data_IF_171419442345
#
_entry.id   IF_171419442345
#
_cell.length_a   1.000
_cell.length_b   1.000
_cell.length_c   1.000
_cell.angle_alpha   90.00
_cell.angle_beta   90.00
_cell.angle_gamma   90.00
#
_symmetry.space_group_name_H-M   'P 1'
#
loop_
_entity.id
_entity.type
_entity.pdbx_description
1 polymer ?
#
# COMPACT_ATOMS: atom_id res chain seq x y z
N UNK A 1 -17.74 -71.89 -31.68
CA UNK A 1 -18.32 -71.02 -30.92
C UNK A 1 -17.73 -69.91 -31.46
N UNK A 2 -17.42 -68.73 -32.99
CA UNK A 2 -17.28 -67.97 -32.27
C UNK A 2 -18.24 -66.65 -32.73
N UNK A 3 -18.36 -65.92 -32.13
CA UNK A 3 -19.06 -64.51 -32.10
C UNK A 3 -18.81 -63.31 -32.75
N UNK A 4 -19.39 -62.83 -33.39
CA UNK A 4 -18.79 -61.56 -34.34
C UNK A 4 -18.56 -60.25 -33.64
N UNK A 5 -17.58 -59.45 -33.87
CA UNK A 5 -17.57 -58.19 -33.70
C UNK A 5 -18.50 -57.28 -34.25
N UNK A 6 -19.64 -56.54 -34.17
CA UNK A 6 -20.45 -55.72 -34.77
C UNK A 6 -19.26 -54.02 -34.34
N UNK A 7 -18.48 -53.65 -35.67
CA UNK A 7 -18.31 -52.30 -35.48
C UNK A 7 -19.41 -51.42 -35.58
N UNK A 8 -20.15 -50.30 -34.68
CA UNK A 8 -21.24 -49.35 -35.28
C UNK A 8 -20.03 -47.93 -35.57
N UNK A 9 -20.31 -47.87 -36.99
CA UNK A 9 -20.04 -46.60 -37.46
C UNK A 9 -20.75 -44.94 -36.74
N UNK A 10 -20.28 -44.70 -36.00
CA UNK A 10 -20.86 -43.43 -35.69
C UNK A 10 -19.55 -42.40 -36.56
N UNK A 11 -20.69 -42.18 -37.28
CA UNK A 11 -20.31 -40.98 -38.10
C UNK A 11 -20.79 -39.63 -37.40
N UNK A 12 -20.16 -38.85 -37.02
CA UNK A 12 -20.67 -37.79 -36.11
C UNK A 12 -20.05 -36.15 -36.91
N UNK A 13 -20.59 -36.12 -37.23
CA UNK A 13 -20.71 -34.41 -38.35
C UNK A 13 -19.64 -33.26 -37.79
N UNK A 14 -18.67 -33.36 -38.55
CA UNK A 14 -17.43 -31.87 -38.04
C UNK A 14 -18.80 -30.55 -38.29
N UNK A 15 -19.13 -30.32 -36.98
CA UNK A 15 -19.07 -29.03 -36.98
C UNK A 15 -18.24 -28.42 -35.57
N UNK A 16 -17.00 -28.13 -35.33
CA UNK A 16 -16.06 -28.21 -34.84
C UNK A 16 -15.81 -26.36 -34.48
N UNK A 17 -16.69 -25.73 -34.73
CA UNK A 17 -16.36 -24.59 -34.07
C UNK A 17 -16.51 -24.64 -32.39
N UNK A 18 -15.41 -25.07 -31.83
CA UNK A 18 -15.02 -25.85 -30.28
C UNK A 18 -15.76 -24.07 -29.49
N UNK A 19 -16.88 -24.78 -28.47
CA UNK A 19 -17.16 -23.90 -27.34
C UNK A 19 -16.08 -22.50 -26.96
N UNK A 20 -14.80 -23.20 -27.24
CA UNK A 20 -13.66 -22.24 -26.67
C UNK A 20 -13.36 -20.77 -27.71
N UNK A 21 -13.86 -21.24 -28.91
CA UNK A 21 -13.65 -20.07 -30.09
C UNK A 21 -14.72 -19.40 -29.59
N UNK A 22 -16.05 -19.76 -29.76
CA UNK A 22 -16.97 -19.09 -29.44
C UNK A 22 -17.05 -18.37 -28.13
N UNK A 23 -16.35 -18.71 -27.24
CA UNK A 23 -16.45 -17.97 -25.53
C UNK A 23 -15.27 -16.92 -25.95
N UNK A 24 -14.14 -17.26 -26.76
CA UNK A 24 -13.43 -16.46 -26.70
C UNK A 24 -13.43 -15.00 -28.03
N UNK A 25 -14.03 -15.15 -28.55
CA UNK A 25 -15.05 -14.00 -29.68
C UNK A 25 -15.78 -13.70 -28.76
N UNK A 26 -16.79 -13.55 -28.21
CA UNK A 26 -17.83 -13.18 -27.39
C UNK A 26 -16.71 -12.53 -26.17
N UNK A 27 -15.81 -13.13 -25.37
CA UNK A 27 -14.41 -12.04 -24.76
C UNK A 27 -13.84 -11.33 -25.56
N UNK A 28 -13.71 -11.60 -26.68
CA UNK A 28 -13.29 -9.98 -27.24
C UNK A 28 -13.85 -9.03 -27.45
N UNK A 29 -14.69 -9.35 -27.75
CA UNK A 29 -16.11 -7.96 -27.97
C UNK A 29 -16.27 -7.13 -26.71
N UNK A 30 -15.82 -7.69 -25.88
CA UNK A 30 -16.15 -6.76 -23.99
C UNK A 30 -14.70 -6.00 -24.52
N UNK A 31 -13.61 -6.16 -24.97
CA UNK A 31 -12.38 -5.87 -24.83
C UNK A 31 -11.66 -4.94 -24.23
N UNK A 32 -11.46 -3.76 -24.13
CA UNK A 32 -11.00 -2.41 -23.46
C UNK A 32 -11.95 -1.79 -22.21
N UNK A 33 -13.38 -2.42 -21.81
CA UNK A 33 -14.32 -2.10 -21.38
C UNK A 33 -14.32 -1.46 -19.90
N UNK A 34 -13.65 -2.73 -19.23
CA UNK A 34 -12.96 -2.16 -17.80
C UNK A 34 -11.89 -1.61 -17.83
N UNK A 35 -10.65 -1.61 -18.36
CA UNK A 35 -10.21 -0.93 -18.81
C UNK A 35 -10.90 1.00 -18.66
N UNK A 36 -11.10 0.98 -19.41
CA UNK A 36 -11.43 2.03 -19.77
C UNK A 36 -12.42 3.03 -18.75
N UNK A 37 -13.05 2.65 -18.00
CA UNK A 37 -13.68 2.66 -16.71
C UNK A 37 -12.96 3.17 -15.85
N UNK A 38 -11.20 2.25 -15.33
CA UNK A 38 -11.01 2.43 -14.15
C UNK A 38 -9.34 2.85 -14.16
N UNK A 39 -9.06 3.33 -15.39
CA UNK A 39 -7.63 3.44 -15.95
C UNK A 39 -7.56 4.76 -15.06
N UNK A 40 -8.16 5.62 -15.24
CA UNK A 40 -7.79 6.83 -14.47
C UNK A 40 -7.90 6.85 -12.82
N UNK A 41 -6.70 7.35 -12.42
CA UNK A 41 -7.08 7.57 -10.72
C UNK A 41 -7.11 8.78 -10.14
N UNK A 42 -8.21 8.63 -9.10
CA UNK A 42 -8.52 10.04 -8.47
C UNK A 42 -6.80 10.64 -7.71
N UNK A 43 -6.65 11.94 -7.60
CA UNK A 43 -5.27 12.34 -7.52
C UNK A 43 -5.61 12.04 -5.69
N UNK A 44 -6.55 12.36 -5.18
CA UNK A 44 -6.63 12.83 -3.62
C UNK A 44 -6.70 10.98 -3.27
N UNK A 45 -6.65 10.11 -3.74
CA UNK A 45 -6.67 8.71 -3.27
C UNK A 45 -5.31 8.19 -3.18
N UNK A 46 -4.54 9.32 -3.62
CA UNK A 46 -3.16 8.98 -3.83
C UNK A 46 -1.76 9.27 -2.77
N UNK A 47 -0.36 8.58 -2.81
CA UNK A 47 0.44 9.53 -2.00
C UNK A 47 1.79 9.09 -2.48
N UNK A 48 2.76 10.15 -2.58
CA UNK A 48 3.62 10.25 -3.01
C UNK A 48 4.63 9.27 -2.22
N UNK A 49 5.61 8.63 -2.07
CA UNK A 49 5.91 7.46 -1.86
C UNK A 49 7.60 8.20 -1.78
N UNK A 50 9.00 7.55 -0.95
CA UNK A 50 10.02 7.74 -1.27
C UNK A 50 10.49 6.32 -0.67
N UNK A 51 11.50 5.55 -1.40
CA UNK A 51 12.00 4.29 -0.62
C UNK A 51 12.93 4.04 -1.51
N UNK A 52 14.22 3.71 -0.89
CA UNK A 52 15.39 3.34 -1.19
C UNK A 52 15.65 4.16 -2.19
N UNK A 53 15.85 5.66 -2.22
CA UNK A 53 15.86 6.33 -3.69
C UNK A 53 14.81 6.06 -5.01
N UNK A 54 13.80 5.54 -4.41
CA UNK A 54 13.09 4.86 -5.82
C UNK A 54 11.24 5.90 -5.22
N UNK A 55 11.54 6.77 -6.19
CA UNK A 55 10.06 7.71 -5.91
C UNK A 55 9.16 7.20 -6.82
N UNK A 56 7.67 7.09 -6.22
CA UNK A 56 6.39 6.62 -6.86
C UNK A 56 5.22 7.10 -6.08
N UNK A 57 4.13 6.99 -6.61
CA UNK A 57 2.72 6.77 -6.12
C UNK A 57 2.16 5.86 -6.33
N UNK A 58 1.67 5.96 -4.56
CA UNK A 58 0.83 4.79 -3.91
C UNK A 58 -0.46 4.76 -4.16
N UNK A 59 -1.31 4.21 -4.68
CA UNK A 59 -2.55 4.21 -4.70
C UNK A 59 -3.12 3.70 -3.30
N UNK A 60 -4.35 4.00 -2.59
CA UNK A 60 -4.99 3.92 -1.67
C UNK A 60 -5.17 2.38 -2.19
N UNK A 61 -6.08 1.51 -1.06
CA UNK A 61 -6.11 0.23 -1.52
C UNK A 61 -7.27 0.13 -1.42
N UNK A 62 -7.99 1.08 -0.81
CA UNK A 62 -9.54 1.07 -0.55
C UNK A 62 -9.95 1.34 -1.43
N UNK A 63 -9.57 2.27 -1.88
CA UNK A 63 -10.38 3.34 -3.75
C UNK A 63 -10.45 2.35 -4.63
N UNK A 64 -9.34 1.29 -4.70
CA UNK A 64 -9.37 0.40 -5.79
C UNK A 64 -10.48 -1.29 -5.60
N UNK A 65 -10.88 -1.12 -4.10
CA UNK A 65 -11.49 -2.04 -3.76
C UNK A 65 -13.31 -1.10 -4.00
N UNK A 66 -13.01 -0.08 -4.02
CA UNK A 66 -14.49 0.80 -4.65
C UNK A 66 -14.83 0.69 -5.52
N UNK A 67 -13.25 0.77 -6.73
CA UNK A 67 -13.46 1.19 -7.60
C UNK A 67 -13.93 -0.33 -8.79
N UNK A 68 -13.46 -1.62 -7.88
CA UNK A 68 -13.98 -2.74 -8.30
C UNK A 68 -15.25 -3.23 -8.58
N UNK A 69 -15.76 -2.49 -7.33
CA UNK A 69 -16.98 -2.48 -6.47
C UNK A 69 -18.24 -2.13 -7.51
N UNK A 70 -17.92 -1.06 -7.95
CA UNK A 70 -18.64 0.01 -8.58
C UNK A 70 -18.99 -0.66 -10.26
N UNK A 71 -17.97 -1.54 -10.61
CA UNK A 71 -17.92 -2.13 -12.00
C UNK A 71 -18.48 -3.41 -12.19
N UNK A 72 -18.05 -4.23 -10.69
CA UNK A 72 -18.40 -5.95 -10.85
C UNK A 72 -19.57 -6.07 -10.12
N UNK A 73 -19.72 -4.93 -9.01
CA UNK A 73 -20.79 -5.35 -7.65
C UNK A 73 -20.16 -5.35 -6.65
N UNK A 74 -20.53 -6.00 -5.48
CA UNK A 74 -20.26 -5.82 -4.60
C UNK A 74 -19.51 -7.34 -4.33
N UNK A 75 -18.17 -7.08 -3.51
CA UNK A 75 -17.16 -7.96 -2.81
C UNK A 75 -17.93 -9.34 -2.33
N UNK A 76 -17.50 -10.54 -2.74
CA UNK A 76 -18.18 -11.71 -2.90
C UNK A 76 -19.45 -12.00 -3.42
N UNK A 77 -20.05 -11.60 -4.62
CA UNK A 77 -21.06 -11.57 -5.03
C UNK A 77 -20.46 -11.21 -6.91
N UNK A 78 -19.85 -10.22 -7.20
CA UNK A 78 -19.87 -9.49 -7.97
C UNK A 78 -18.11 -9.69 -8.64
N UNK A 79 -17.46 -9.84 -7.39
CA UNK A 79 -16.08 -10.20 -7.27
C UNK A 79 -15.42 -10.81 -6.21
N UNK A 80 -14.41 -11.14 -5.90
CA UNK A 80 -13.73 -11.63 -5.14
C UNK A 80 -12.18 -12.01 -5.22
N UNK A 81 -11.69 -12.17 -3.71
CA UNK A 81 -10.53 -12.92 -4.08
C UNK A 81 -9.96 -14.25 -2.41
N UNK A 82 -9.67 -15.04 -3.42
CA UNK A 82 -9.09 -16.84 -3.05
C UNK A 82 -8.02 -16.60 -2.67
N UNK A 83 -7.73 -17.37 -1.64
CA UNK A 83 -6.23 -17.15 -1.52
C UNK A 83 -5.82 -18.87 -1.91
N UNK A 84 -4.70 -19.18 -3.11
CA UNK A 84 -4.64 -20.14 -3.09
C UNK A 84 -3.43 -20.59 -2.11
N UNK A 85 -2.31 -20.19 -1.76
CA UNK A 85 -1.33 -20.38 -1.12
C UNK A 85 -0.68 -19.44 0.14
N UNK A 86 -0.30 -19.85 1.31
CA UNK A 86 0.69 -18.75 1.77
C UNK A 86 1.76 -19.36 2.11
N UNK A 87 3.06 -18.83 2.09
CA UNK A 87 4.29 -19.01 2.84
C UNK A 87 4.88 -18.11 3.81
N UNK A 88 6.05 -18.53 4.62
CA UNK A 88 7.03 -18.23 4.80
C UNK A 88 8.09 -18.44 4.39
N UNK A 89 8.84 -17.48 3.93
CA UNK A 89 10.21 -17.56 3.14
C UNK A 89 11.37 -17.05 3.74
N UNK A 90 12.81 -17.97 4.31
CA UNK A 90 13.92 -17.31 4.36
C UNK A 90 14.48 -16.25 3.47
N UNK A 91 14.55 -15.03 4.21
CA UNK A 91 15.51 -14.05 3.08
C UNK A 91 16.82 -13.96 3.60
N UNK A 92 17.16 -12.78 3.73
CA UNK A 92 19.20 -12.61 3.31
C UNK A 92 19.10 -12.83 5.14
N UNK A 93 20.41 -13.68 5.50
CA UNK A 93 20.39 -14.07 7.15
C UNK A 93 21.16 -12.51 7.66
N UNK A 94 20.84 -12.35 9.08
CA UNK A 94 21.21 -11.27 9.36
C UNK A 94 22.85 -11.61 10.26
N UNK A 95 23.56 -11.02 9.98
CA UNK A 95 25.21 -11.65 10.04
C UNK A 95 26.30 -10.18 11.27
N UNK A 96 26.41 -10.10 12.38
CA UNK A 96 27.24 -9.97 13.30
C UNK A 96 28.51 -10.33 13.48
N UNK A 97 29.32 -10.00 13.17
CA UNK A 97 30.89 -10.44 13.78
C UNK A 97 31.19 -11.59 13.11
N UNK A 98 30.94 -11.54 11.22
CA UNK A 98 30.55 -13.16 10.88
C UNK A 98 29.93 -14.12 11.43
N UNK A 99 28.77 -13.90 12.23
CA UNK A 99 27.82 -14.83 12.90
C UNK A 99 26.67 -14.71 12.41
N UNK A 100 26.06 -15.78 12.01
CA UNK A 100 24.40 -15.67 11.85
C UNK A 100 23.53 -15.70 13.01
N UNK A 101 22.96 -14.48 13.17
CA UNK A 101 22.13 -14.01 14.53
C UNK A 101 20.91 -14.60 14.38
N UNK A 102 20.43 -14.72 12.81
CA UNK A 102 19.01 -14.63 12.25
C UNK A 102 19.06 -14.84 11.31
N UNK A 103 17.71 -14.56 9.93
CA UNK A 103 17.36 -14.10 9.11
C UNK A 103 16.25 -13.79 8.71
N UNK A 104 16.51 -12.57 8.00
CA UNK A 104 14.77 -12.29 7.01
C UNK A 104 13.98 -13.19 7.02
N UNK A 105 12.41 -13.03 7.58
CA UNK A 105 11.41 -13.85 7.25
C UNK A 105 10.10 -12.99 6.16
N UNK A 106 10.15 -13.49 4.95
CA UNK A 106 9.28 -13.04 4.06
C UNK A 106 7.60 -13.62 4.06
N UNK A 107 7.06 -13.23 3.86
CA UNK A 107 5.25 -13.43 3.68
C UNK A 107 5.49 -13.33 2.32
N UNK A 108 4.77 -14.50 1.98
CA UNK A 108 4.24 -14.68 0.80
C UNK A 108 3.15 -15.26 0.35
N UNK A 109 1.99 -14.38 -0.25
CA UNK A 109 0.76 -15.30 -0.29
C UNK A 109 0.85 -15.14 -2.13
N UNK A 110 0.10 -16.51 -2.44
CA UNK A 110 -0.33 -16.41 -4.39
C UNK A 110 -2.06 -16.52 -3.85
N UNK A 111 -2.66 -15.69 -4.77
CA UNK A 111 -4.36 -15.37 -4.79
C UNK A 111 -4.70 -15.47 -6.25
N UNK A 112 -6.21 -15.78 -6.01
CA UNK A 112 -6.68 -15.49 -7.64
C UNK A 112 -8.28 -14.55 -7.18
N UNK A 113 -7.68 -13.41 -7.78
CA UNK A 113 -8.99 -12.43 -7.96
C UNK A 113 -9.91 -12.93 -8.83
N UNK A 114 -11.33 -13.22 -8.85
CA UNK A 114 -12.57 -13.91 -9.91
C UNK A 114 -13.43 -12.21 -10.26
N UNK A 115 -13.95 -12.39 -10.98
CA UNK A 115 -15.43 -11.40 -11.10
C UNK A 115 -15.86 -11.56 -12.22
N UNK A 116 -16.90 -11.42 -12.20
CA UNK A 116 -17.93 -11.41 -13.28
C UNK A 116 -18.31 -10.53 -14.03
N UNK A 117 -18.41 -10.12 -15.20
CA UNK A 117 -18.13 -9.60 -16.08
C UNK A 117 -19.27 -10.11 -17.45
N UNK A 118 -20.40 -9.01 -17.76
CA UNK A 118 -21.01 -9.51 -18.76
C UNK A 118 -21.84 -11.16 -18.71
N UNK A 119 -22.13 -11.56 -17.77
CA UNK A 119 -22.49 -13.07 -17.70
C UNK A 119 -21.01 -14.15 -17.29
N UNK A 120 -20.22 -13.55 -18.07
CA UNK A 120 -18.44 -14.60 -17.80
C UNK A 120 -18.05 -14.18 -16.75
N UNK A 121 -17.23 -15.64 -15.98
CA UNK A 121 -16.54 -15.53 -15.01
C UNK A 121 -14.97 -14.95 -15.68
N UNK A 122 -14.40 -14.16 -15.01
CA UNK A 122 -12.48 -14.10 -15.12
C UNK A 122 -12.01 -14.08 -14.04
N UNK A 123 -10.91 -14.60 -14.14
CA UNK A 123 -9.99 -14.73 -12.99
C UNK A 123 -8.38 -14.01 -13.17
N UNK A 124 -7.69 -13.83 -12.51
CA UNK A 124 -6.23 -13.43 -12.70
C UNK A 124 -5.68 -13.47 -11.48
N UNK A 125 -4.51 -13.87 -11.57
CA UNK A 125 -3.70 -14.72 -10.58
C UNK A 125 -2.65 -13.87 -10.18
N UNK A 126 -1.98 -13.37 -8.70
CA UNK A 126 -1.03 -12.67 -8.74
C UNK A 126 -0.29 -12.93 -7.17
N UNK A 127 0.93 -12.80 -7.13
CA UNK A 127 1.70 -12.78 -5.85
C UNK A 127 1.80 -11.23 -5.14
N UNK A 128 1.56 -11.39 -3.83
CA UNK A 128 2.06 -10.89 -2.56
C UNK A 128 3.01 -10.66 -1.43
N UNK A 129 3.91 -9.78 -1.19
CA UNK A 129 4.83 -10.21 -0.14
C UNK A 129 4.75 -9.13 0.98
N UNK A 130 5.28 -9.29 1.98
CA UNK A 130 5.98 -8.46 2.72
C UNK A 130 6.91 -9.19 3.76
N UNK A 131 7.72 -8.21 3.92
CA UNK A 131 9.19 -8.80 4.64
C UNK A 131 7.71 -8.27 6.42
N UNK A 132 8.22 -10.09 6.93
CA UNK A 132 7.76 -10.34 8.61
C UNK A 132 8.73 -10.03 9.49
N UNK A 133 9.91 -10.37 9.09
CA UNK A 133 11.61 -10.35 10.32
C UNK A 133 11.96 -9.42 9.41
N UNK A 134 12.79 -8.70 9.92
CA UNK A 134 13.61 -7.47 9.56
C UNK A 134 14.67 -7.40 10.73
N UNK A 135 16.01 -6.88 10.56
CA UNK A 135 17.17 -6.09 10.38
C UNK A 135 17.23 -4.98 10.64
N UNK A 136 17.23 -4.10 11.35
CA UNK A 136 17.43 -2.50 10.57
C UNK A 136 18.82 -2.37 11.01
N UNK A 137 19.37 -1.00 10.22
CA UNK A 137 20.83 -0.48 10.56
C UNK A 137 21.13 -0.30 11.70
N UNK A 138 20.43 -0.52 13.14
CA UNK A 138 20.70 0.02 14.09
C UNK A 138 20.69 -1.86 15.01
N UNK A 139 20.53 -2.91 14.53
CA UNK A 139 20.89 -3.97 14.60
C UNK A 139 19.61 -4.68 15.05
N UNK A 140 18.63 -4.15 15.30
CA UNK A 140 17.05 -4.55 16.21
C UNK A 140 16.48 -5.38 15.33
N UNK A 141 15.90 -6.93 15.64
CA UNK A 141 15.49 -7.36 15.15
C UNK A 141 14.12 -7.34 15.33
N UNK A 142 12.64 -7.14 14.09
CA UNK A 142 11.60 -6.88 14.76
C UNK A 142 10.63 -7.53 13.46
N UNK A 143 9.45 -7.37 14.07
CA UNK A 143 8.43 -8.25 13.34
C UNK A 143 7.56 -6.98 12.87
N UNK A 144 6.18 -7.54 11.81
CA UNK A 144 5.76 -6.68 11.14
C UNK A 144 4.29 -7.29 11.87
N UNK A 145 3.83 -7.15 12.66
CA UNK A 145 2.45 -6.96 13.29
C UNK A 145 1.25 -7.83 12.25
N UNK A 146 1.29 -6.46 11.42
CA UNK A 146 0.29 -6.47 9.98
C UNK A 146 0.94 -7.23 8.47
N UNK A 147 2.17 -7.91 8.38
CA UNK A 147 2.63 -8.54 7.09
C UNK A 147 1.29 -9.00 6.38
N UNK A 148 0.24 -10.20 6.94
CA UNK A 148 -0.54 -11.09 6.42
C UNK A 148 -1.32 -10.04 5.67
N UNK A 149 -1.86 -9.18 6.24
CA UNK A 149 -2.57 -8.24 5.81
C UNK A 149 -1.92 -7.24 4.60
N UNK A 150 -0.67 -7.03 4.75
CA UNK A 150 0.14 -6.21 3.86
C UNK A 150 -0.23 -6.79 2.58
N UNK A 151 0.33 -8.31 2.51
CA UNK A 151 0.59 -9.07 1.37
C UNK A 151 -0.65 -9.55 0.88
N UNK A 152 -1.42 -9.64 1.76
CA UNK A 152 -2.63 -9.94 0.89
C UNK A 152 -3.39 -8.61 0.34
N UNK A 153 -3.33 -7.70 0.63
CA UNK A 153 -3.48 -6.14 -0.21
C UNK A 153 -2.72 -5.95 -1.16
N UNK A 154 -1.29 -5.85 -1.25
CA UNK A 154 -0.26 -6.20 -2.16
C UNK A 154 -0.70 -7.24 -3.28
N UNK A 155 -1.01 -8.40 -2.92
CA UNK A 155 -1.96 -9.26 -4.11
C UNK A 155 -2.90 -8.92 -5.04
N UNK A 156 -3.86 -8.26 -4.45
CA UNK A 156 -5.59 -7.82 -4.36
C UNK A 156 -5.17 -6.93 -5.44
N UNK A 157 -4.17 -5.49 -4.99
CA UNK A 157 -3.76 -4.26 -5.93
C UNK A 157 -3.09 -4.70 -7.67
N UNK A 158 -2.38 -5.90 -6.89
CA UNK A 158 -1.71 -6.78 -8.13
C UNK A 158 -2.63 -7.00 -9.03
N UNK A 159 -3.67 -7.98 -8.98
CA UNK A 159 -4.55 -8.56 -9.50
C UNK A 159 -5.25 -7.68 -10.37
N UNK A 160 -5.78 -6.70 -9.76
CA UNK A 160 -6.67 -5.23 -9.87
C UNK A 160 -5.73 -4.08 -11.32
N UNK A 161 -4.48 -4.57 -11.00
CA UNK A 161 -4.14 -3.78 -12.14
C UNK A 161 -3.83 -3.94 -13.24
N UNK A 162 -4.06 -5.57 -13.49
CA UNK A 162 -4.16 -6.35 -14.41
C UNK A 162 -5.39 -6.28 -15.50
N UNK A 163 -6.47 -5.60 -14.03
CA UNK A 163 -7.68 -5.62 -14.80
C UNK A 163 -7.81 -3.69 -15.03
N UNK A 164 -6.76 -3.29 -14.93
CA UNK A 164 -6.63 -1.67 -15.57
C UNK A 164 -6.64 -0.64 -14.18
N UNK A 165 -7.09 -1.18 -13.48
CA UNK A 165 -7.33 -0.23 -12.14
C UNK A 165 -5.94 0.62 -11.97
N UNK A 166 -6.49 2.11 -12.25
CA UNK A 166 -5.56 2.62 -12.18
C UNK A 166 -4.40 2.76 -12.89
N UNK A 167 -4.02 2.43 -14.32
CA UNK A 167 -3.05 2.25 -15.06
C UNK A 167 -2.45 3.40 -15.55
N UNK A 168 -3.00 4.55 -15.40
CA UNK A 168 -2.08 5.65 -15.78
C UNK A 168 -0.94 6.30 -14.79
N UNK A 169 -1.39 5.98 -13.30
CA UNK A 169 0.06 5.38 -12.14
C UNK A 169 1.12 4.63 -13.10
N UNK A 170 0.58 3.44 -13.21
CA UNK A 170 1.86 2.32 -13.88
C UNK A 170 2.13 2.78 -14.96
N UNK A 171 1.78 3.67 -15.92
CA UNK A 171 1.83 4.30 -17.41
C UNK A 171 3.07 5.20 -17.27
N UNK A 172 3.24 6.01 -15.93
CA UNK A 172 4.18 7.15 -15.93
C UNK A 172 3.24 8.79 -16.12
N UNK A 173 1.71 8.59 -16.45
CA UNK A 173 1.12 9.72 -16.77
C UNK A 173 1.25 10.49 -15.84
N UNK A 174 0.67 9.66 -14.19
CA UNK A 174 0.96 10.75 -13.40
C UNK A 174 2.01 10.85 -12.42
N UNK A 175 3.43 11.05 -13.23
CA UNK A 175 4.66 11.89 -12.94
C UNK A 175 4.43 13.15 -13.51
N UNK A 176 3.50 13.56 -14.52
CA UNK A 176 3.18 14.80 -14.91
C UNK A 176 2.44 15.35 -14.15
N UNK A 177 2.83 16.57 -13.69
CA UNK A 177 2.33 17.64 -13.01
C UNK A 177 1.17 18.12 -13.59
N UNK A 178 0.82 18.55 -15.37
CA UNK A 178 -0.26 18.65 -16.01
C UNK A 178 -0.96 17.93 -16.13
N UNK A 179 -0.88 16.74 -16.06
CA UNK A 179 -1.66 15.30 -15.98
C UNK A 179 -2.83 15.65 -14.88
N UNK A 180 -2.03 15.71 -13.85
CA UNK A 180 -2.35 14.95 -12.28
C UNK A 180 -3.70 16.33 -11.97
N UNK A 181 -3.33 17.84 -12.63
CA UNK A 181 -4.07 18.74 -12.70
C UNK A 181 -4.99 18.99 -13.37
N UNK A 182 -4.86 18.14 -14.50
CA UNK A 182 -5.91 17.95 -15.36
C UNK A 182 -7.45 16.87 -14.61
N UNK A 183 -6.45 15.99 -14.19
CA UNK A 183 -7.55 15.05 -13.31
C UNK A 183 -8.16 15.59 -11.54
N UNK A 184 -7.04 16.63 -11.37
CA UNK A 184 -8.28 17.56 -10.10
C UNK A 184 -9.22 17.80 -10.55
N UNK A 185 -8.79 18.59 -11.63
CA UNK A 185 -10.50 19.71 -12.45
C UNK A 185 -11.21 18.76 -12.69
N UNK A 186 -11.05 17.84 -13.45
CA UNK A 186 -12.17 16.76 -13.85
C UNK A 186 -12.82 15.89 -12.66
N UNK A 187 -12.38 15.89 -11.82
CA UNK A 187 -13.55 15.29 -10.12
C UNK A 187 -13.86 16.57 -9.58
N UNK A 188 -13.06 17.65 -9.93
CA UNK A 188 -14.19 18.48 -9.45
C UNK A 188 -15.56 19.58 -10.10
N UNK A 189 -15.16 19.15 -11.42
CA UNK A 189 -16.19 19.46 -12.08
C UNK A 189 -17.21 18.01 -12.29
N UNK A 190 -16.99 16.83 -11.89
CA UNK A 190 -18.02 15.86 -11.70
C UNK A 190 -18.56 16.04 -10.06
N UNK A 191 -18.24 16.44 -9.27
CA UNK A 191 -18.95 16.78 -8.12
C UNK A 191 -19.75 17.65 -8.15
N UNK A 192 -19.53 19.27 -8.85
CA UNK A 192 -20.24 19.97 -8.99
C UNK A 192 -21.71 19.61 -9.61
N UNK A 193 -21.55 18.56 -10.76
CA UNK A 193 -22.83 17.93 -11.63
C UNK A 193 -23.35 17.11 -11.04
N UNK A 194 -23.01 16.80 -9.82
CA UNK A 194 -23.54 15.29 -8.89
C UNK A 194 -24.65 16.06 -7.63
N UNK A 195 -24.24 17.68 -7.50
CA UNK A 195 -25.18 18.66 -6.56
C UNK A 195 -25.90 19.02 -7.01
N UNK A 196 -26.14 19.44 -8.49
CA UNK A 196 -27.40 20.48 -8.66
C UNK A 196 -28.60 19.57 -9.43
N UNK A 197 -28.51 17.88 -8.96
CA UNK A 197 -29.55 17.24 -9.36
C UNK A 197 -30.81 16.87 -8.17
N UNK A 198 -30.91 18.08 -7.23
CA UNK A 198 -31.58 17.84 -5.99
C UNK A 198 -32.57 19.05 -5.82
N UNK A 199 -33.56 19.29 -5.87
CA UNK A 199 -34.35 20.38 -5.17
C UNK A 199 -34.57 21.48 -5.10
N UNK A 200 -35.47 22.47 -6.12
CA UNK A 200 -35.70 23.46 -5.89
C UNK A 200 -36.28 23.98 -4.46
N UNK A 201 -36.41 25.02 -3.66
CA UNK A 201 -37.19 25.42 -2.75
C UNK A 201 -36.88 26.34 -1.50
N UNK A 202 -36.24 27.31 -1.60
CA UNK A 202 -36.43 28.85 -0.56
C UNK A 202 -35.39 28.81 0.67
N UNK A 203 -34.71 30.03 0.53
CA UNK A 203 -34.37 31.04 1.41
C UNK A 203 -34.04 30.35 2.81
N UNK A 204 -33.10 30.87 3.77
CA UNK A 204 -33.05 31.85 4.71
C UNK A 204 -31.48 32.38 4.92
N UNK A 205 -31.31 33.76 4.92
CA UNK A 205 -30.22 34.08 5.34
C UNK A 205 -29.69 34.27 6.44
N UNK A 206 -28.65 33.99 6.63
CA UNK A 206 -27.00 34.63 7.79
C UNK A 206 -25.86 35.11 7.06
N UNK A 207 -25.90 36.34 7.17
CA UNK A 207 -24.63 36.97 7.15
C UNK A 207 -24.06 36.66 8.46
N UNK A 208 -22.47 36.12 7.83
CA UNK A 208 -21.50 36.66 8.74
C UNK A 208 -20.09 36.97 8.29
N UNK A 209 -19.84 38.61 8.09
CA UNK A 209 -17.82 39.17 7.41
C UNK A 209 -17.39 38.75 8.71
N UNK A 210 -15.86 38.19 7.87
CA UNK A 210 -14.91 38.59 8.75
C UNK A 210 -13.80 38.77 7.57
N UNK A 211 -13.72 39.43 6.98
CA UNK A 211 -12.33 40.14 6.18
C UNK A 211 -11.17 40.21 7.10
N UNK A 212 -10.44 39.34 7.27
CA UNK A 212 -9.06 39.73 7.28
C UNK A 212 -8.16 39.60 6.49
N UNK A 213 -7.77 40.48 5.84
CA UNK A 213 -6.35 40.87 5.14
C UNK A 213 -5.65 40.17 6.13
N UNK A 214 -4.87 39.32 5.46
CA UNK A 214 -3.31 38.86 5.94
C UNK A 214 -2.37 38.33 4.71
N UNK A 215 -1.39 38.86 4.80
CA UNK A 215 -0.02 39.66 3.97
C UNK A 215 0.40 37.93 3.85
N UNK A 216 0.79 37.72 2.11
CA UNK A 216 1.65 36.92 1.51
C UNK A 216 3.44 36.89 2.58
N UNK A 217 3.56 35.41 3.13
CA UNK A 217 4.53 35.36 3.59
C UNK A 217 3.97 33.78 3.55
N UNK A 218 4.91 32.93 3.14
CA UNK A 218 5.08 30.98 3.03
C UNK A 218 4.80 30.77 4.62
N UNK A 219 3.78 29.73 4.74
CA UNK A 219 2.86 29.36 6.33
C UNK A 219 4.30 28.76 6.74
N UNK A 220 4.49 29.59 7.87
CA UNK A 220 5.24 29.14 9.19
C UNK A 220 5.20 27.94 9.35
N UNK A 221 6.68 27.26 8.95
CA UNK A 221 6.70 25.65 9.53
C UNK A 221 6.34 25.58 10.80
N UNK A 222 5.29 24.17 11.36
CA UNK A 222 4.76 24.36 12.41
C UNK A 222 6.27 23.60 13.49
N UNK A 223 5.87 24.17 14.63
CA UNK A 223 6.83 23.73 15.60
C UNK A 223 7.42 22.13 15.55
N UNK A 224 6.51 21.49 15.07
CA UNK A 224 6.77 19.86 14.43
C UNK A 224 7.52 19.70 13.81
N UNK A 225 7.28 20.35 12.59
CA UNK A 225 8.04 20.05 11.47
C UNK A 225 9.37 20.72 11.21
N UNK A 226 9.39 21.84 11.98
CA UNK A 226 10.79 22.37 12.27
C UNK A 226 11.47 21.34 13.04
N UNK A 227 11.53 20.41 14.11
CA UNK A 227 12.29 19.76 14.45
C UNK A 227 12.41 18.15 14.00
N UNK A 228 11.49 17.84 13.33
CA UNK A 228 11.86 16.97 11.91
C UNK A 228 12.22 16.52 11.03
N UNK A 229 12.52 18.72 10.61
CA UNK A 229 13.71 18.92 9.47
C UNK A 229 14.72 18.91 9.91
N UNK A 230 14.92 19.18 11.05
CA UNK A 230 16.70 19.17 11.66
C UNK A 230 16.73 18.05 11.87
N UNK A 231 15.87 16.91 12.41
CA UNK A 231 16.83 15.46 12.35
C UNK A 231 16.46 15.32 11.32
N UNK A 232 15.71 15.07 10.56
CA UNK A 232 16.15 14.75 8.75
C UNK A 232 17.34 15.07 8.30
N UNK A 233 17.96 16.10 8.54
CA UNK A 233 18.58 16.76 8.23
C UNK A 233 20.44 16.14 8.85
N UNK A 234 20.02 16.36 10.07
CA UNK A 234 21.24 15.55 10.82
C UNK A 234 21.44 14.08 10.55
N UNK A 235 20.21 13.28 10.00
CA UNK A 235 20.31 11.63 9.75
C UNK A 235 21.34 11.32 8.21
N UNK A 236 20.34 12.59 7.04
CA UNK A 236 21.45 12.97 5.99
C UNK A 236 22.32 13.19 5.77
N UNK A 237 23.09 14.39 6.85
CA UNK A 237 24.17 14.45 7.02
C UNK A 237 25.55 13.53 7.66
N UNK A 238 24.84 12.60 8.49
CA UNK A 238 25.58 11.64 8.80
C UNK A 238 26.33 11.81 10.27
N UNK A 239 25.70 13.34 10.60
CA UNK A 239 26.18 13.41 11.78
C UNK A 239 25.19 12.64 12.84
N UNK A 240 26.45 12.70 14.40
CA UNK A 240 25.97 12.33 15.48
C UNK A 240 25.28 13.58 15.98
N UNK A 241 23.64 13.23 16.72
CA UNK A 241 23.71 14.26 17.78
C UNK A 241 24.10 14.88 19.06
N UNK A 242 25.22 15.68 19.61
CA UNK A 242 26.40 15.53 19.98
C UNK A 242 25.69 15.66 21.94
N UNK A 243 24.63 15.90 22.14
CA UNK A 243 24.04 15.76 23.26
C UNK A 243 22.37 14.84 22.84
N UNK A 244 22.23 13.66 23.23
CA UNK A 244 20.64 13.10 23.07
C UNK A 244 19.81 13.54 24.26
N UNK A 245 20.23 13.75 25.45
CA UNK A 245 20.00 13.81 26.83
C UNK A 245 18.95 15.59 26.61
N UNK A 246 20.22 16.30 26.56
CA UNK A 246 19.29 17.95 25.96
C UNK A 246 18.22 18.32 25.05
N UNK A 247 18.58 17.67 23.91
CA UNK A 247 17.80 17.96 22.88
C UNK A 247 16.81 16.83 23.48
N UNK A 248 16.39 15.77 23.89
CA UNK A 248 15.03 15.08 24.47
C UNK A 248 14.44 15.91 25.44
N UNK A 249 15.10 16.22 26.27
CA UNK A 249 14.35 17.12 27.39
C UNK A 249 13.83 18.40 26.56
N UNK A 250 14.67 19.17 25.82
CA UNK A 250 14.35 20.28 24.98
C UNK A 250 12.73 20.02 24.51
N UNK A 251 12.82 18.82 23.42
CA UNK A 251 11.29 18.30 22.91
C UNK A 251 10.06 18.38 23.68
N UNK A 252 10.58 17.21 25.09
CA UNK A 252 9.68 16.90 26.03
C UNK A 252 9.28 18.55 27.18
N UNK A 253 9.66 19.28 26.81
CA UNK A 253 9.78 20.35 27.43
C UNK A 253 8.36 21.71 26.98
N UNK A 254 8.91 21.03 25.39
CA UNK A 254 7.72 22.19 24.33
C UNK A 254 6.57 22.57 24.10
N UNK A 255 5.57 23.10 25.31
CA UNK A 255 4.62 22.88 25.37
C UNK A 255 3.61 23.36 23.78
N UNK A 256 4.08 23.96 23.22
CA UNK A 256 3.69 24.07 21.49
C UNK A 256 3.15 22.97 20.95
N UNK A 257 3.98 21.83 21.46
CA UNK A 257 3.94 20.50 20.88
C UNK A 257 2.88 19.65 21.30
N UNK A 258 2.09 18.56 20.80
CA UNK A 258 0.88 17.69 21.22
C UNK A 258 1.59 17.15 22.12
N UNK A 259 1.42 16.42 22.96
CA UNK A 259 1.41 14.66 23.30
C UNK A 259 2.38 13.69 22.25
N UNK A 260 1.42 13.57 20.83
CA UNK A 260 1.75 12.38 20.07
C UNK A 260 2.97 13.33 19.47
N UNK A 261 3.47 14.47 19.08
CA UNK A 261 3.95 15.15 18.02
C UNK A 261 5.28 14.85 18.98
N UNK A 262 5.55 14.90 20.29
CA UNK A 262 6.41 14.53 20.96
C UNK A 262 6.81 13.12 21.17
N UNK A 263 5.86 12.55 21.26
CA UNK A 263 5.98 10.91 21.14
C UNK A 263 6.88 10.53 19.50
N UNK A 264 6.48 10.98 18.92
CA UNK A 264 6.95 10.50 17.41
C UNK A 264 8.25 11.66 17.25
N UNK A 265 8.50 12.48 17.49
CA UNK A 265 9.70 13.05 17.36
C UNK A 265 10.99 12.22 18.72
N UNK A 266 10.31 11.87 19.76
CA UNK A 266 11.19 11.02 20.91
C UNK A 266 11.40 9.38 20.27
N UNK A 267 10.59 9.02 18.81
CA UNK A 267 10.82 7.60 18.59
C UNK A 267 11.81 7.64 17.48
N UNK A 268 12.13 9.41 16.96
CA UNK A 268 13.38 9.78 16.17
C UNK A 268 14.94 8.13 16.54
N UNK A 269 15.34 7.39 15.70
CA UNK A 269 16.40 6.88 16.04
C UNK A 269 17.50 7.52 16.44
N UNK A 270 17.61 8.80 16.42
CA UNK A 270 18.51 9.66 16.39
C UNK A 270 18.68 10.41 17.83
N UNK A 271 17.13 10.38 18.99
CA UNK A 271 17.14 10.62 20.00
C UNK A 271 17.39 9.30 20.87
N UNK A 272 17.55 8.43 20.55
CA UNK A 272 17.57 7.00 21.71
C UNK A 272 18.70 7.17 22.42
N UNK A 273 18.18 7.05 23.58
CA UNK A 273 19.27 6.73 25.01
C UNK A 273 19.93 5.67 24.50
N UNK A 274 21.03 5.57 25.06
CA UNK A 274 21.73 4.11 24.92
C UNK A 274 21.34 3.56 26.23
N UNK A 275 21.36 2.06 26.18
CA UNK A 275 20.77 1.59 27.30
C UNK A 275 22.16 1.89 28.26
N UNK A 276 21.52 1.86 30.07
CA UNK A 276 22.23 1.82 30.63
C UNK A 276 22.99 0.74 31.04
N UNK A 277 24.38 0.21 31.02
CA UNK A 277 24.65 -0.52 30.86
C UNK A 277 24.74 -0.89 32.34
N UNK A 278 24.36 -1.67 32.77
CA UNK A 278 24.37 -2.52 34.58
C UNK A 278 25.47 -2.93 34.65
N UNK A 279 26.59 -2.33 35.11
CA UNK A 279 27.87 -2.61 35.81
C UNK A 279 27.56 -3.25 37.00
N UNK A 280 27.93 -4.86 36.16
CA UNK A 280 27.51 -6.37 37.00
C UNK A 280 29.47 -7.03 37.78
N UNK A 281 29.91 -5.78 38.49
CA UNK A 281 31.17 -6.65 38.67
C UNK A 281 30.92 -7.10 39.64
N UNK A 282 31.01 -8.60 39.54
CA UNK A 282 31.16 -9.78 40.97
C UNK A 282 32.24 -10.68 40.35
N UNK A 283 32.99 -10.25 41.01
CA UNK A 283 34.82 -10.38 41.10
C UNK A 283 35.00 -12.08 41.64
N UNK A 284 35.56 -12.73 40.79
CA UNK A 284 35.98 -13.93 40.84
C UNK A 284 36.82 -13.82 42.78
N UNK A 285 36.32 -15.12 43.55
CA UNK A 285 36.91 -15.47 44.53
C UNK A 285 37.34 -16.79 44.54
N UNK A 286 38.44 -17.31 44.53
CA UNK A 286 38.55 -18.81 44.24
C UNK A 286 38.13 -19.65 45.97
N UNK A 287 37.52 -20.43 46.17
CA UNK A 287 37.53 -20.85 47.65
C UNK A 287 37.11 -22.83 47.30
N UNK A 288 37.76 -23.44 47.23
CA UNK A 288 37.62 -24.86 47.71
C UNK A 288 38.00 -25.23 49.24
N UNK A 289 37.01 -26.61 49.89
CA UNK A 289 37.64 -26.52 50.66
C UNK A 289 35.76 -27.42 51.24
N UNK A 290 36.05 -28.80 51.11
CA UNK A 290 35.85 -29.96 51.21
C UNK A 290 34.03 -29.73 51.27
#
# INVERSE_FOLDING_TARGET
>A
MQTRTDAASHQGSANGESLWSSQGQAAASIGLEVWNKVEKTNPDETKSFNKGGFQGTAIAPIYQIKRATEVFGPFGLGWGVELISEAYVDGKPFVVDSQVVGKEVIHKVYVELWYLQRGFRGSVKQFGATTYITRDSYGIISSDEDHAKKSLTDATSKCLSLLGFSADVFTGKFDDTKYVEGLREEAQQGQVNESVGGTTGAAETVQSDTQQQASTQPPEKSRYQKYKDQLDQIAQTGQAVKDVPSVRTTIEQDTLLSQMEIQTLLQSPLLRLPAAEKDNAQASASGVFL
#
